data_IF_310055118867
#
_entry.id   IF_310055118867
#
_cell.length_a   1.000
_cell.length_b   1.000
_cell.length_c   1.000
_cell.angle_alpha   90.00
_cell.angle_beta   90.00
_cell.angle_gamma   90.00
#
_symmetry.space_group_name_H-M   'P 1'
#
loop_
_entity.id
_entity.type
_entity.pdbx_description
1 polymer ?
#
# COMPACT_ATOMS: atom_id res chain seq x y z
N UNK A 1 17.01 5.18 -11.08
CA UNK A 1 16.15 6.23 -10.65
C UNK A 1 14.98 5.67 -10.29
N UNK A 2 14.59 4.61 -8.91
CA UNK A 2 13.82 3.95 -8.39
C UNK A 2 12.10 4.97 -8.47
N UNK A 3 11.79 4.69 -9.50
CA UNK A 3 10.49 4.99 -9.61
C UNK A 3 9.46 4.29 -8.82
N UNK A 4 9.69 4.23 -7.19
CA UNK A 4 8.49 3.56 -6.74
C UNK A 4 7.06 4.56 -7.17
N UNK A 5 6.26 3.68 -7.61
CA UNK A 5 4.90 4.41 -7.67
C UNK A 5 4.24 4.96 -6.50
N UNK A 6 4.59 6.35 -6.55
CA UNK A 6 3.57 7.42 -5.70
C UNK A 6 2.18 6.80 -5.99
N UNK A 7 1.77 6.66 -4.43
CA UNK A 7 0.23 6.50 -4.57
C UNK A 7 0.03 7.76 -5.02
N UNK A 8 -0.43 8.19 -6.20
CA UNK A 8 -1.26 9.22 -6.65
C UNK A 8 -2.30 9.34 -5.73
N UNK A 9 -2.19 10.05 -4.41
CA UNK A 9 -2.98 10.34 -3.74
C UNK A 9 -2.96 12.28 -3.69
N UNK A 10 -4.46 12.77 -4.06
CA UNK A 10 -4.44 14.11 -3.87
C UNK A 10 -4.41 14.61 -2.33
N UNK A 11 -3.93 15.99 -2.51
CA UNK A 11 -3.79 16.32 -1.56
C UNK A 11 -4.89 16.75 -0.07
N UNK A 12 -5.54 16.68 -0.45
CA UNK A 12 -7.12 15.88 -0.13
C UNK A 12 -7.16 14.43 0.25
N UNK A 13 -7.13 13.49 -0.12
CA UNK A 13 -6.93 12.48 0.31
C UNK A 13 -5.45 12.55 1.34
N UNK A 14 -4.48 12.90 1.34
CA UNK A 14 -3.66 12.88 2.17
C UNK A 14 -3.77 13.56 3.27
N UNK A 15 -4.39 14.50 3.57
CA UNK A 15 -5.04 15.51 4.61
C UNK A 15 -6.06 14.25 5.45
N UNK A 16 -7.36 13.85 4.53
CA UNK A 16 -8.13 13.13 5.38
C UNK A 16 -7.15 11.60 6.04
N UNK A 17 -6.39 11.05 5.17
CA UNK A 17 -5.32 9.94 5.94
C UNK A 17 -4.66 10.26 7.47
N UNK A 18 -4.07 11.18 7.15
CA UNK A 18 -3.40 12.45 8.37
C UNK A 18 -4.24 12.32 9.90
N UNK A 19 -5.43 12.56 8.97
CA UNK A 19 -6.49 13.26 10.19
C UNK A 19 -7.35 11.29 11.05
N UNK A 20 -7.12 10.55 10.22
CA UNK A 20 -7.59 9.18 10.49
C UNK A 20 -6.07 8.54 11.17
N UNK A 21 -4.91 8.96 10.94
CA UNK A 21 -3.70 8.45 11.72
C UNK A 21 -3.57 7.42 10.79
N UNK A 22 -3.76 7.31 9.81
CA UNK A 22 -3.66 6.25 9.04
C UNK A 22 -2.51 6.19 8.40
N UNK A 23 -1.45 5.86 7.89
CA UNK A 23 -0.03 5.91 7.08
C UNK A 23 -0.37 5.31 5.62
N UNK A 24 0.30 5.76 4.53
CA UNK A 24 -0.16 5.49 3.54
C UNK A 24 0.15 3.43 3.03
N UNK A 25 1.43 3.53 3.59
CA UNK A 25 1.49 1.55 4.02
C UNK A 25 0.77 0.75 4.58
N UNK A 26 -0.29 1.68 5.67
CA UNK A 26 -1.48 0.81 6.01
C UNK A 26 -2.61 0.82 5.10
N UNK A 27 -2.62 1.65 4.00
CA UNK A 27 -4.16 1.46 3.64
C UNK A 27 -4.10 0.04 2.87
N UNK A 28 -3.29 -1.00 2.60
CA UNK A 28 -3.38 -2.41 2.31
C UNK A 28 -3.79 -3.22 3.48
N UNK A 29 -4.30 -2.54 4.55
CA UNK A 29 -4.55 -3.53 5.97
C UNK A 29 -6.27 -3.24 5.61
N UNK A 30 -6.50 -1.99 5.24
CA UNK A 30 -7.77 -1.78 5.12
C UNK A 30 -8.32 -2.02 3.85
N UNK A 31 -9.91 -2.81 4.33
CA UNK A 31 -10.72 -2.81 3.26
C UNK A 31 -10.99 -1.58 2.10
N UNK A 32 -12.02 -1.56 0.92
CA UNK A 32 -12.21 -0.84 -0.21
C UNK A 32 -13.39 0.17 0.65
N UNK A 33 -13.99 -0.72 1.19
CA UNK A 33 -15.15 0.22 1.73
C UNK A 33 -15.13 1.44 2.99
N UNK A 34 -14.10 0.92 3.92
CA UNK A 34 -13.44 1.29 5.10
C UNK A 34 -12.80 2.81 4.33
N UNK A 35 -12.00 2.58 3.26
CA UNK A 35 -10.75 3.36 2.44
C UNK A 35 -12.06 4.51 1.63
N UNK A 36 -13.02 3.91 1.17
CA UNK A 36 -14.13 4.33 0.08
C UNK A 36 -14.41 5.67 1.62
N UNK A 37 -14.92 5.38 2.95
CA UNK A 37 -15.61 5.85 3.71
C UNK A 37 -14.69 7.23 4.71
N UNK A 38 -13.69 6.68 4.68
CA UNK A 38 -11.83 7.28 5.40
C UNK A 38 -11.76 8.60 4.56
N UNK A 39 -11.78 7.99 3.20
CA UNK A 39 -11.04 9.00 2.26
C UNK A 39 -12.50 9.71 1.40
N UNK A 40 -13.45 9.24 1.68
CA UNK A 40 -14.93 9.77 1.17
C UNK A 40 -14.65 10.25 -0.21
N UNK A 41 -14.34 8.64 -1.02
CA UNK A 41 -14.06 8.58 -2.30
C UNK A 41 -15.04 7.70 -2.74
N UNK A 42 -15.10 7.41 -3.94
CA UNK A 42 -16.14 6.32 -4.52
C UNK A 42 -15.56 4.88 -4.44
N UNK A 43 -16.29 3.90 -3.96
CA UNK A 43 -15.51 2.50 -4.26
C UNK A 43 -14.97 2.10 -4.83
N UNK A 44 -15.21 2.16 -6.14
CA UNK A 44 -13.85 1.97 -7.92
C UNK A 44 -13.03 2.88 -7.48
N UNK A 45 -12.49 3.84 -6.87
CA UNK A 45 -11.68 4.75 -6.70
C UNK A 45 -10.57 4.34 -5.25
N UNK A 46 -11.31 3.69 -4.09
CA UNK A 46 -10.83 3.11 -3.14
C UNK A 46 -10.74 1.45 -3.68
N UNK A 47 -10.83 0.84 -4.38
CA UNK A 47 -10.62 0.12 -5.22
C UNK A 47 -9.17 -0.41 -5.88
N UNK A 48 -9.09 1.01 -6.71
CA UNK A 48 -7.77 1.59 -7.26
C UNK A 48 -6.52 1.53 -6.18
N UNK A 49 -6.65 2.61 -5.18
CA UNK A 49 -6.03 3.07 -4.70
C UNK A 49 -5.36 1.42 -3.42
N UNK A 50 -6.52 0.43 -2.71
CA UNK A 50 -6.41 -0.84 -2.26
C UNK A 50 -5.16 -1.54 -3.13
N UNK A 51 -5.36 -1.50 -4.62
CA UNK A 51 -4.76 -2.98 -5.64
C UNK A 51 -3.34 -1.96 -5.52
N UNK A 52 -2.82 -0.69 -5.63
CA UNK A 52 -1.55 -0.13 -5.80
C UNK A 52 -0.84 -0.44 -4.29
N UNK A 53 -2.18 0.19 -3.13
CA UNK A 53 -1.27 0.10 -1.41
C UNK A 53 -0.79 -1.63 -1.60
N UNK A 54 -1.38 -2.50 -1.98
CA UNK A 54 -1.11 -4.43 -1.78
C UNK A 54 0.25 -4.57 -2.83
N UNK A 55 0.28 -3.99 -3.93
CA UNK A 55 1.56 -4.15 -4.74
C UNK A 55 2.50 -3.58 -3.88
N UNK A 56 2.39 -2.59 -3.98
CA UNK A 56 3.75 -1.80 -3.00
C UNK A 56 4.13 -2.31 -1.83
N UNK A 57 2.39 -3.26 -1.19
CA UNK A 57 3.06 -3.86 0.15
C UNK A 57 3.61 -4.91 0.35
N UNK A 58 3.61 -5.71 -1.20
CA UNK A 58 4.67 -6.91 -1.42
C UNK A 58 5.85 -6.36 -1.23
N UNK A 59 6.25 -7.28 -0.07
CA UNK A 59 7.64 -7.11 0.43
C UNK A 59 8.28 -7.46 -0.48
N UNK A 60 10.06 -7.56 -1.47
CA UNK A 60 10.62 -7.60 -1.94
C UNK A 60 11.30 -9.20 -1.32
N UNK A 61 10.66 -9.84 -1.05
CA UNK A 61 10.70 -10.99 -0.46
C UNK A 61 10.69 -12.14 -1.55
N UNK A 62 11.85 -11.85 -2.48
CA UNK A 62 12.33 -12.50 -4.04
C UNK A 62 13.95 -12.91 -3.99
N UNK A 63 14.76 -12.00 -2.46
CA UNK A 63 16.09 -11.62 -3.12
C UNK A 63 16.49 -12.87 -1.35
N UNK A 64 15.68 -12.65 -0.39
CA UNK A 64 16.63 -13.48 1.02
C UNK A 64 16.37 -14.80 1.02
N UNK A 65 15.83 -15.49 0.43
CA UNK A 65 15.40 -16.78 0.28
C UNK A 65 16.87 -18.05 -0.02
N UNK A 66 17.24 -16.88 -1.06
CA UNK A 66 18.91 -18.04 -1.71
C UNK A 66 19.50 -17.79 -0.78
N UNK A 67 20.25 -16.92 -0.18
CA UNK A 67 21.18 -17.53 0.74
C UNK A 67 21.34 -18.29 2.29
N UNK A 68 20.52 -19.09 2.16
CA UNK A 68 20.86 -20.38 3.46
C UNK A 68 20.28 -21.60 2.48
N UNK A 69 21.16 -21.79 1.26
CA UNK A 69 21.49 -23.22 1.06
C UNK A 69 22.70 -23.61 0.45
N UNK A 70 23.69 -23.28 1.19
CA UNK A 70 25.03 -23.36 1.19
C UNK A 70 26.04 -24.28 2.25
N UNK A 71 25.04 -24.47 3.39
CA UNK A 71 25.90 -25.80 4.35
C UNK A 71 24.98 -27.00 4.30
N UNK A 72 25.60 -27.89 3.38
CA UNK A 72 25.45 -29.43 3.80
C UNK A 72 25.76 -29.74 2.77
N UNK A 73 27.15 -30.10 2.46
CA UNK A 73 27.78 -31.37 1.42
C UNK A 73 29.15 -31.33 1.81
#
# INVERSE_FOLDING_TARGET
MSSNPKLFLTDGEKSKLRRAKVKIREIHTLNKEQIAQMLDVSVERAKILKGLADFQSVPSIGSKLAEKSWFLS
#
